data_IF_716373058570
#
_entry.id   IF_716373058570
#
_cell.length_a   1.000
_cell.length_b   1.000
_cell.length_c   1.000
_cell.angle_alpha   90.00
_cell.angle_beta   90.00
_cell.angle_gamma   90.00
#
_symmetry.space_group_name_H-M   'P 1'
#
loop_
_entity.id
_entity.type
_entity.pdbx_description
1 polymer ?
#
# COMPACT_ATOMS: atom_id res chain seq x y z
N UNK A 1 9.28 0.46 14.52
CA UNK A 1 9.04 1.59 14.29
C UNK A 1 8.65 1.68 12.68
N UNK A 2 7.85 2.14 11.83
CA UNK A 2 8.12 2.20 10.56
C UNK A 2 8.18 3.37 9.87
N UNK A 3 9.02 3.54 8.75
CA UNK A 3 9.93 3.98 8.23
C UNK A 3 9.01 4.74 6.94
N UNK A 4 7.96 5.79 7.51
CA UNK A 4 7.20 6.19 6.03
C UNK A 4 7.88 7.00 5.36
N UNK A 5 8.92 7.43 5.57
CA UNK A 5 10.15 7.80 4.52
C UNK A 5 11.00 7.39 3.91
N UNK A 6 10.82 5.55 4.09
CA UNK A 6 11.63 4.83 3.33
C UNK A 6 10.93 4.43 1.52
N UNK A 7 11.93 4.08 1.00
CA UNK A 7 11.44 3.56 -0.19
C UNK A 7 10.19 2.74 -0.20
N UNK A 8 9.41 2.18 -1.33
CA UNK A 8 8.48 1.00 -0.84
C UNK A 8 8.05 0.45 -2.54
N UNK A 9 7.48 -0.82 -2.53
CA UNK A 9 7.54 -1.40 -3.57
C UNK A 9 5.87 -1.90 -3.15
N UNK A 10 4.81 -1.71 -4.46
CA UNK A 10 3.41 -2.04 -4.25
C UNK A 10 3.18 -3.07 -5.41
N UNK A 11 3.12 -4.70 -4.90
CA UNK A 11 3.13 -5.33 -5.88
C UNK A 11 2.28 -6.62 -5.56
N UNK A 12 1.05 -6.84 -6.65
CA UNK A 12 0.07 -8.05 -6.49
C UNK A 12 1.03 -9.93 -5.63
N UNK A 13 -0.07 -9.82 -5.06
CA UNK A 13 0.45 -11.32 -4.19
C UNK A 13 0.27 -12.70 -5.12
N UNK A 14 -1.06 -11.78 -5.31
CA UNK A 14 -1.70 -13.08 -6.03
C UNK A 14 -1.66 -12.65 -7.52
N UNK A 15 -0.94 -13.47 -8.48
CA UNK A 15 -1.14 -13.26 -9.87
C UNK A 15 -2.77 -13.65 -10.49
N UNK A 16 -4.06 -13.04 -10.12
CA UNK A 16 -4.65 -13.19 -10.85
C UNK A 16 -4.86 -12.10 -11.90
N UNK A 17 -4.87 -12.37 -13.46
CA UNK A 17 -4.68 -11.45 -14.27
C UNK A 17 -5.50 -10.18 -14.30
N UNK A 18 -6.62 -10.17 -13.30
CA UNK A 18 -7.13 -8.76 -13.55
C UNK A 18 -6.38 -7.86 -12.41
N UNK A 19 -5.82 -8.51 -11.14
CA UNK A 19 -5.00 -7.71 -10.10
C UNK A 19 -3.95 -6.40 -10.83
N UNK A 20 -3.15 -7.70 -11.78
CA UNK A 20 -2.07 -7.41 -12.35
C UNK A 20 -2.01 -6.07 -13.11
N UNK A 21 -3.09 -6.40 -13.82
CA UNK A 21 -3.70 -5.38 -14.94
C UNK A 21 -3.90 -3.73 -14.58
N UNK A 22 -4.72 -4.24 -12.95
CA UNK A 22 -5.14 -3.13 -12.14
C UNK A 22 -4.44 -2.33 -11.60
N UNK A 23 -3.70 -3.03 -10.73
CA UNK A 23 -2.43 -2.87 -9.73
C UNK A 23 -1.61 -2.44 -10.29
N UNK A 24 -1.16 -2.91 -11.43
CA UNK A 24 0.48 -2.33 -12.12
C UNK A 24 1.40 -2.68 -10.87
N UNK A 25 2.63 -2.98 -11.25
CA UNK A 25 3.87 -2.46 -10.63
C UNK A 25 4.11 -1.39 -10.16
N UNK A 26 4.29 -0.81 -8.86
CA UNK A 26 4.41 -0.06 -8.71
C UNK A 26 5.45 0.74 -7.47
N UNK A 27 6.83 1.44 -7.88
CA UNK A 27 7.82 1.79 -6.96
C UNK A 27 7.23 3.59 -6.40
N UNK A 28 7.32 3.59 -5.04
CA UNK A 28 7.13 5.18 -4.32
C UNK A 28 8.58 5.48 -3.82
N UNK A 29 8.73 6.40 -3.61
CA UNK A 29 9.94 6.82 -2.92
C UNK A 29 9.42 6.97 -1.35
N UNK A 30 8.72 6.96 -1.55
CA UNK A 30 8.08 6.98 0.56
C UNK A 30 7.41 6.08 0.84
N UNK A 31 7.22 5.23 1.48
CA UNK A 31 6.52 4.14 1.66
C UNK A 31 4.59 4.96 2.30
N UNK A 32 4.92 5.95 2.80
CA UNK A 32 3.43 6.69 3.07
C UNK A 32 2.55 6.96 1.46
N UNK A 33 3.35 7.44 0.61
CA UNK A 33 2.54 7.49 -0.86
C UNK A 33 2.11 5.43 -1.09
N UNK A 34 2.76 4.79 -0.99
CA UNK A 34 2.38 3.93 -1.29
C UNK A 34 0.97 3.45 -0.42
N UNK A 35 1.39 3.71 0.89
CA UNK A 35 0.30 3.18 1.76
C UNK A 35 -1.19 3.69 1.52
N UNK A 36 -0.88 5.16 1.16
CA UNK A 36 -2.23 5.96 0.78
C UNK A 36 -2.82 5.58 -0.51
N UNK A 37 -1.87 5.56 -1.49
CA UNK A 37 -2.55 5.02 -3.16
C UNK A 37 -2.83 3.31 -2.85
N UNK A 38 -2.20 2.74 -1.67
CA UNK A 38 -3.19 1.16 -1.42
C UNK A 38 -4.63 1.25 -0.88
N UNK A 39 -4.92 2.42 -0.15
CA UNK A 39 -6.00 2.57 0.77
C UNK A 39 -7.16 3.48 -0.64
N UNK A 40 -6.75 4.38 -1.13
CA UNK A 40 -7.16 5.04 -1.48
C UNK A 40 -7.56 5.02 -3.17
N UNK A 41 -7.13 4.18 -3.63
CA UNK A 41 -6.71 3.92 -5.15
C UNK A 41 -7.15 2.05 -4.97
N UNK A 42 -6.84 1.65 -4.38
CA UNK A 42 -7.24 0.14 -4.43
C UNK A 42 -8.64 0.30 -3.75
N UNK A 43 -9.18 -0.39 -4.47
CA UNK A 43 -10.45 -1.47 -4.34
C UNK A 43 -10.28 -2.29 -3.21
N UNK A 44 -11.44 -2.57 -2.09
CA UNK A 44 -10.93 -3.78 -0.83
C UNK A 44 -10.16 -4.73 -1.42
N UNK A 45 -11.20 -5.66 -2.82
CA UNK A 45 -10.47 -6.59 -2.96
C UNK A 45 -9.06 -6.88 -3.41
N UNK A 46 -8.87 -5.64 -3.96
CA UNK A 46 -7.21 -5.76 -4.63
C UNK A 46 -6.59 -5.32 -3.80
N UNK A 47 -6.64 -4.57 -2.65
CA UNK A 47 -6.04 -4.44 -1.49
C UNK A 47 -5.68 -5.53 -0.94
N UNK A 48 -6.48 -6.86 -0.72
CA UNK A 48 -6.68 -8.03 0.05
C UNK A 48 -5.26 -9.33 -0.92
N UNK A 49 -5.37 -8.70 -1.97
CA UNK A 49 -4.64 -9.12 -3.05
C UNK A 49 -2.89 -8.57 -2.82
N UNK A 50 -2.54 -7.26 -2.48
CA UNK A 50 -1.59 -6.62 -2.39
C UNK A 50 -0.64 -7.08 -1.52
N UNK A 51 0.51 -6.91 -1.45
CA UNK A 51 1.61 -6.84 -0.31
C UNK A 51 2.55 -5.76 -0.72
N UNK A 52 2.56 -4.83 0.28
CA UNK A 52 3.91 -3.46 0.07
C UNK A 52 5.36 -3.80 0.61
N UNK A 53 6.49 -3.64 0.22
CA UNK A 53 7.45 -3.88 0.55
C UNK A 53 8.37 -2.87 0.76
N UNK A 54 8.94 -2.66 2.13
CA UNK A 54 9.53 -1.74 3.02
C UNK A 54 10.76 -1.72 2.94
N UNK A 55 12.10 -1.50 2.49
CA UNK A 55 13.43 -2.20 3.16
C UNK A 55 13.28 -3.30 3.73
N UNK A 56 12.72 -4.24 2.58
CA UNK A 56 12.65 -5.52 2.80
C UNK A 56 11.61 -6.64 3.71
N UNK A 57 11.05 -5.20 4.67
CA UNK A 57 9.76 -5.47 5.23
C UNK A 57 8.36 -5.66 4.66
N UNK A 58 7.45 -7.15 4.46
CA UNK A 58 6.57 -7.15 3.59
C UNK A 58 5.54 -7.03 4.43
N UNK A 59 4.20 -6.04 4.05
CA UNK A 59 3.36 -5.83 4.62
C UNK A 59 1.79 -6.37 3.59
N UNK A 60 1.01 -6.88 4.05
CA UNK A 60 -0.03 -7.26 3.68
C UNK A 60 -1.24 -6.40 3.85
N UNK A 61 -2.30 -6.39 3.24
CA UNK A 61 -3.53 -5.27 2.60
C UNK A 61 -4.19 -4.87 3.84
N UNK A 62 -3.97 -5.90 4.94
CA UNK A 62 -4.09 -5.59 6.61
C UNK A 62 -3.56 -4.68 7.58
N UNK A 63 -2.30 -4.89 6.95
CA UNK A 63 -1.10 -4.61 7.66
C UNK A 63 -0.65 -2.97 7.10
N UNK A 64 -1.22 -3.03 5.70
CA UNK A 64 -1.26 -1.27 4.99
C UNK A 64 -2.54 -0.83 5.88
N UNK A 65 -3.38 -1.27 5.56
CA UNK A 65 -4.53 -0.80 6.44
C UNK A 65 -4.56 0.20 8.10
N UNK A 66 -3.55 -0.79 8.68
CA UNK A 66 -2.99 -0.76 10.01
C UNK A 66 -2.20 0.70 9.98
N UNK A 67 -1.39 0.54 8.99
CA UNK A 67 -0.19 1.61 9.05
C UNK A 67 -0.86 2.94 8.50
N UNK A 68 -2.19 2.80 7.22
CA UNK A 68 -2.31 4.18 7.47
C UNK A 68 -3.41 4.69 8.03
N UNK A 69 -4.34 3.67 9.19
CA UNK A 69 -4.81 4.17 10.18
C UNK A 69 -3.75 4.72 11.68
N UNK A 70 -2.99 4.41 11.60
CA UNK A 70 -1.99 4.40 12.59
C UNK A 70 -1.62 5.93 13.15
N UNK A 71 -1.89 6.81 13.83
CA UNK A 71 -2.11 8.19 14.20
C UNK A 71 -0.66 9.08 13.87
N UNK A 72 0.66 7.90 13.42
CA UNK A 72 1.97 8.41 13.39
C UNK A 72 2.28 8.44 11.25
N UNK A 73 0.36 8.15 10.68
CA UNK A 73 0.75 8.57 9.36
C UNK A 73 0.96 9.87 9.28
N UNK A 74 1.81 10.07 8.21
CA UNK A 74 2.11 11.60 8.06
C UNK A 74 1.78 12.07 6.71
N UNK A 75 0.84 11.84 6.10
CA UNK A 75 -0.10 12.23 4.89
C UNK A 75 -1.37 12.57 5.63
N UNK A 76 -1.58 13.77 5.12
CA UNK A 76 -3.43 14.10 4.99
C UNK A 76 -4.07 12.88 4.21
N UNK A 77 -5.11 12.15 5.10
CA UNK A 77 -6.15 11.24 5.00
C UNK A 77 -6.75 12.06 4.02
N UNK A 78 -7.42 11.28 2.63
CA UNK A 78 -8.21 11.68 2.28
C UNK A 78 -9.96 11.25 2.78
N UNK A 79 -10.84 11.72 3.47
CA UNK A 79 -12.20 11.15 3.56
C UNK A 79 -12.55 10.65 2.46
N UNK A 80 -12.43 9.47 2.25
CA UNK A 80 -12.82 9.08 0.57
C UNK A 80 -13.88 9.25 0.53
N UNK A 81 -14.09 9.81 -1.17
CA UNK A 81 -14.89 9.91 -1.89
C UNK A 81 -16.04 9.31 -2.42
#
# INVERSE_FOLDING_TARGET
MFDYGAEAELFPKRPGLNVRRKMGYRRFSHAADAVQFAIETLSPALLDGACLEVKEERFNGREIRLLYDDTRFPLQRSPGK
#
